data_IF_671062742094
#
_entry.id   IF_671062742094
#
_cell.length_a   1.000
_cell.length_b   1.000
_cell.length_c   1.000
_cell.angle_alpha   90.00
_cell.angle_beta   90.00
_cell.angle_gamma   90.00
#
_symmetry.space_group_name_H-M   'P 1'
#
loop_
_entity.id
_entity.type
_entity.pdbx_description
1 polymer ?
#
# COMPACT_ATOMS: atom_id res chain seq x y z
N UNK A 1 -29.91 25.88 -82.63
CA UNK A 1 -30.12 25.28 -81.46
C UNK A 1 -28.96 25.78 -80.75
N UNK A 2 -29.39 26.17 -79.70
CA UNK A 2 -28.47 27.29 -78.84
C UNK A 2 -27.99 26.78 -77.24
N UNK A 3 -26.90 26.01 -76.86
CA UNK A 3 -26.86 25.69 -75.89
C UNK A 3 -27.04 26.07 -74.41
N UNK A 4 -27.66 26.19 -73.82
CA UNK A 4 -28.00 26.90 -72.02
C UNK A 4 -26.82 26.77 -71.04
N UNK A 5 -25.93 27.44 -70.87
CA UNK A 5 -25.07 26.96 -69.47
C UNK A 5 -25.61 27.20 -68.25
N UNK A 6 -25.50 26.65 -67.37
CA UNK A 6 -25.70 27.02 -66.18
C UNK A 6 -25.41 28.02 -65.55
N UNK A 7 -25.65 28.87 -64.40
CA UNK A 7 -25.20 29.22 -63.74
C UNK A 7 -24.90 28.63 -62.25
N UNK A 8 -23.57 28.34 -61.65
CA UNK A 8 -23.05 28.12 -60.56
C UNK A 8 -23.14 29.47 -59.42
N UNK A 9 -24.24 28.96 -58.65
CA UNK A 9 -24.41 29.81 -57.39
C UNK A 9 -22.97 29.13 -56.49
N UNK A 10 -22.41 30.08 -55.91
CA UNK A 10 -21.26 29.75 -54.73
C UNK A 10 -21.76 30.53 -53.53
N UNK A 11 -22.21 29.38 -52.89
CA UNK A 11 -22.84 29.61 -51.39
C UNK A 11 -21.27 30.02 -50.58
N UNK A 12 -21.38 31.28 -49.94
CA UNK A 12 -20.02 31.50 -49.19
C UNK A 12 -20.41 31.70 -48.17
N UNK A 13 -20.21 30.26 -47.06
CA UNK A 13 -20.64 30.23 -45.68
C UNK A 13 -19.46 31.38 -44.64
N UNK A 14 -19.92 31.88 -44.18
CA UNK A 14 -19.20 32.65 -43.04
C UNK A 14 -18.77 31.56 -41.85
N UNK A 15 -17.49 31.54 -41.88
CA UNK A 15 -16.37 31.05 -40.87
C UNK A 15 -16.96 32.17 -39.11
N UNK A 16 -17.66 31.64 -38.63
CA UNK A 16 -17.51 31.72 -37.24
C UNK A 16 -16.27 31.20 -36.28
N UNK A 17 -15.28 32.26 -36.41
CA UNK A 17 -14.36 32.14 -35.30
C UNK A 17 -14.60 31.77 -34.03
N UNK A 18 -14.96 30.58 -33.67
CA UNK A 18 -15.20 30.19 -32.33
C UNK A 18 -13.99 30.95 -31.88
N UNK A 19 -13.53 32.10 -30.84
CA UNK A 19 -12.49 32.21 -30.14
C UNK A 19 -13.14 31.91 -28.40
N UNK A 20 -12.27 30.00 -28.35
CA UNK A 20 -12.14 29.23 -27.57
C UNK A 20 -11.48 30.12 -26.52
N UNK A 21 -12.28 30.53 -25.57
CA UNK A 21 -11.07 31.68 -24.10
C UNK A 21 -11.29 30.40 -23.55
N UNK A 22 -10.20 29.98 -23.42
CA UNK A 22 -8.92 29.19 -22.43
C UNK A 22 -9.17 30.02 -20.98
N UNK A 23 -10.29 29.51 -20.37
CA UNK A 23 -10.26 29.43 -18.98
C UNK A 23 -9.06 29.80 -18.73
N UNK A 24 -8.15 30.90 -18.10
CA UNK A 24 -6.68 30.22 -17.29
C UNK A 24 -7.13 30.02 -15.77
N UNK A 25 -6.90 29.01 -16.02
CA UNK A 25 -7.15 27.97 -14.20
C UNK A 25 -5.91 28.41 -13.44
N UNK A 26 -6.12 29.27 -12.59
CA UNK A 26 -5.93 30.11 -11.65
C UNK A 26 -5.47 29.02 -10.78
N UNK A 27 -3.78 28.98 -10.67
CA UNK A 27 -3.22 27.29 -10.17
C UNK A 27 -3.53 27.52 -8.49
N UNK A 28 -4.17 26.29 -8.15
CA UNK A 28 -4.30 26.36 -6.54
C UNK A 28 -2.84 26.66 -5.83
N UNK A 29 -3.19 27.17 -4.77
CA UNK A 29 -2.28 27.78 -4.24
C UNK A 29 -1.25 26.68 -3.64
N UNK A 30 0.24 27.21 -3.83
CA UNK A 30 1.18 25.79 -3.53
C UNK A 30 0.54 25.61 -2.05
N UNK A 31 0.51 24.45 -1.32
CA UNK A 31 0.49 24.11 -0.12
C UNK A 31 2.00 24.09 0.52
N UNK A 32 1.96 25.23 1.50
CA UNK A 32 3.47 24.99 2.34
C UNK A 32 3.27 24.26 3.27
N UNK A 33 4.32 23.35 3.37
CA UNK A 33 4.58 21.99 4.25
C UNK A 33 5.42 22.92 5.47
N UNK A 34 4.89 22.60 6.90
CA UNK A 34 5.12 23.03 8.16
C UNK A 34 4.67 21.86 9.13
N UNK A 35 6.16 20.91 9.34
CA UNK A 35 6.05 20.05 10.85
C UNK A 35 6.39 20.58 11.62
N UNK A 36 6.43 21.59 11.84
CA UNK A 36 6.99 21.87 13.50
C UNK A 36 6.23 22.85 14.26
N UNK A 37 5.07 21.79 14.65
CA UNK A 37 3.88 21.97 15.47
C UNK A 37 3.69 20.86 16.78
N UNK A 38 4.97 20.65 17.07
CA UNK A 38 4.79 19.94 18.43
C UNK A 38 3.61 18.60 18.55
N UNK A 39 3.60 17.93 17.58
CA UNK A 39 2.93 16.90 16.89
C UNK A 39 3.59 15.90 16.12
N UNK A 40 4.15 15.07 16.69
CA UNK A 40 5.15 14.04 15.41
C UNK A 40 3.41 13.86 14.88
N UNK A 41 3.41 13.63 13.68
CA UNK A 41 2.80 13.18 12.27
C UNK A 41 3.15 12.23 11.82
N UNK A 42 2.88 10.64 11.19
CA UNK A 42 3.15 10.42 10.21
C UNK A 42 1.66 9.37 9.24
N UNK A 43 2.78 9.42 8.07
CA UNK A 43 1.43 9.24 6.85
C UNK A 43 2.35 8.20 5.99
N UNK A 44 1.78 7.17 5.94
CA UNK A 44 1.59 5.73 5.29
C UNK A 44 0.39 5.26 4.66
N UNK A 45 0.68 3.40 3.89
CA UNK A 45 0.39 2.86 3.70
C UNK A 45 0.12 2.06 4.94
N UNK A 46 -1.12 1.45 4.53
CA UNK A 46 -1.90 0.50 6.22
C UNK A 46 -0.24 -0.54 6.24
N UNK A 47 -0.57 -2.13 6.76
CA UNK A 47 0.04 -3.27 7.26
C UNK A 47 1.29 -2.34 8.45
N UNK A 48 1.87 -1.63 9.02
CA UNK A 48 2.33 -1.41 10.03
C UNK A 48 1.77 -0.65 11.06
N UNK A 49 1.00 -0.20 10.86
CA UNK A 49 -0.08 0.90 11.26
C UNK A 49 -0.40 0.49 13.03
N UNK A 50 -0.54 -1.07 13.19
CA UNK A 50 -1.02 -1.74 14.78
C UNK A 50 0.27 -1.23 15.58
N UNK A 51 1.31 -1.78 14.74
CA UNK A 51 2.35 -1.79 15.06
C UNK A 51 2.99 -0.59 15.56
N UNK A 52 2.66 0.52 14.90
CA UNK A 52 3.07 2.03 14.82
C UNK A 52 2.41 2.48 15.74
N UNK A 53 1.13 2.35 16.10
CA UNK A 53 0.41 2.95 17.13
C UNK A 53 0.81 2.56 18.46
N UNK A 54 1.15 1.27 18.75
CA UNK A 54 1.38 0.35 20.01
C UNK A 54 2.90 1.35 20.29
N UNK A 55 4.08 1.73 19.50
CA UNK A 55 4.90 2.08 20.11
C UNK A 55 4.96 3.44 19.90
N UNK A 56 3.67 4.29 19.70
CA UNK A 56 3.37 5.83 19.70
C UNK A 56 2.48 5.76 20.88
N UNK A 57 1.89 4.89 21.08
CA UNK A 57 1.28 5.22 22.82
C UNK A 57 2.53 4.94 23.95
N UNK A 58 3.40 3.72 23.64
CA UNK A 58 4.87 3.82 24.70
C UNK A 58 5.43 4.68 25.05
N UNK A 59 5.56 5.96 23.57
CA UNK A 59 6.33 7.19 23.36
C UNK A 59 5.53 8.06 24.23
N UNK A 60 4.28 8.34 23.80
CA UNK A 60 3.36 9.74 24.22
C UNK A 60 3.21 8.82 25.75
N UNK A 61 3.22 7.55 26.66
CA UNK A 61 3.39 7.65 27.97
C UNK A 61 4.34 8.19 28.37
N UNK A 62 5.50 7.88 27.82
CA UNK A 62 7.33 8.12 28.00
C UNK A 62 7.49 9.52 28.26
N UNK A 63 7.04 10.50 27.12
CA UNK A 63 7.29 11.81 26.60
C UNK A 63 6.43 12.81 26.74
N UNK A 64 4.95 12.49 26.70
CA UNK A 64 4.24 13.36 26.99
C UNK A 64 3.56 13.82 25.26
N UNK A 65 4.64 13.57 24.36
CA UNK A 65 4.68 13.76 23.15
C UNK A 65 3.40 13.14 22.27
N UNK A 66 2.44 13.63 21.73
CA UNK A 66 1.13 13.27 20.56
C UNK A 66 1.86 13.04 19.36
N UNK A 67 1.78 11.72 19.09
CA UNK A 67 2.38 10.81 18.32
C UNK A 67 0.87 10.80 16.83
N UNK A 68 0.63 11.27 15.90
CA UNK A 68 -0.96 11.06 15.62
C UNK A 68 -0.06 9.93 14.42
N UNK A 69 -0.88 9.02 13.75
CA UNK A 69 -0.52 8.64 13.16
C UNK A 69 -2.06 7.75 11.71
N UNK A 70 -1.36 8.12 10.55
CA UNK A 70 -2.74 8.09 9.56
C UNK A 70 -2.19 7.54 8.04
N UNK A 71 -2.82 6.73 8.29
CA UNK A 71 -2.81 4.73 7.45
C UNK A 71 -4.10 4.55 6.56
N UNK A 72 -3.39 4.04 4.94
CA UNK A 72 -4.39 3.90 4.12
C UNK A 72 -4.35 4.50 2.70
N UNK A 73 -5.27 4.05 1.90
CA UNK A 73 -5.13 4.42 0.85
C UNK A 73 -4.27 6.38 1.05
N UNK A 74 -3.09 6.66 -0.13
CA UNK A 74 -3.19 7.55 -0.46
C UNK A 74 -4.11 9.08 -0.35
N UNK A 75 -4.86 8.90 -1.43
CA UNK A 75 -5.60 9.91 -1.46
C UNK A 75 -6.13 10.38 -0.57
N UNK A 76 -6.74 9.46 0.55
CA UNK A 76 -7.09 9.67 1.65
C UNK A 76 -6.61 10.82 2.61
N UNK A 77 -5.38 10.86 2.51
CA UNK A 77 -4.64 12.07 3.92
C UNK A 77 -3.47 12.84 3.06
N UNK A 78 -3.13 12.78 1.49
CA UNK A 78 -2.45 13.63 0.39
C UNK A 78 -2.07 14.68 1.10
N UNK A 79 -3.41 15.59 0.92
CA UNK A 79 -3.17 17.19 1.68
C UNK A 79 -2.79 17.32 2.58
N UNK A 80 -2.99 16.56 3.76
CA UNK A 80 -2.01 16.73 5.32
C UNK A 80 -0.95 16.39 4.73
N UNK A 81 -0.72 15.16 4.55
CA UNK A 81 1.06 14.75 4.70
C UNK A 81 1.57 16.08 3.92
N UNK A 82 1.05 16.42 2.82
CA UNK A 82 1.87 17.18 2.30
C UNK A 82 2.03 19.25 3.22
N UNK A 83 1.22 19.33 3.88
CA UNK A 83 1.34 20.14 4.86
C UNK A 83 1.84 19.84 5.98
N UNK A 84 1.97 18.64 6.80
CA UNK A 84 2.64 18.69 8.02
C UNK A 84 3.14 17.19 8.23
N UNK A 85 3.66 16.70 7.63
CA UNK A 85 4.21 15.26 7.62
C UNK A 85 5.42 15.42 8.28
N UNK A 86 5.91 15.33 9.56
CA UNK A 86 7.06 14.56 9.75
C UNK A 86 7.57 13.32 9.05
N UNK A 87 7.08 12.38 9.31
CA UNK A 87 7.58 11.30 8.85
C UNK A 87 6.30 10.39 7.72
N UNK A 88 6.99 10.08 6.27
CA UNK A 88 6.23 9.31 5.54
C UNK A 88 6.71 7.75 5.60
N UNK A 89 6.01 6.59 5.60
CA UNK A 89 5.94 5.34 5.35
C UNK A 89 5.60 4.55 4.56
N UNK A 90 6.77 3.71 3.76
CA UNK A 90 6.18 2.56 2.93
C UNK A 90 6.30 0.89 3.38
N UNK A 91 5.53 0.77 2.88
CA UNK A 91 5.35 -1.20 3.05
C UNK A 91 6.40 -1.89 2.34
N UNK A 92 7.10 -1.69 0.94
CA UNK A 92 7.77 -1.27 0.40
C UNK A 92 8.70 -0.56 -0.54
N UNK A 93 9.52 -0.70 -1.72
CA UNK A 93 10.26 -0.13 -2.25
C UNK A 93 9.35 0.69 -3.22
N UNK A 94 8.30 0.04 -3.54
CA UNK A 94 7.34 0.66 -4.58
C UNK A 94 6.85 1.96 -3.60
N UNK A 95 6.13 1.15 -3.14
CA UNK A 95 5.35 2.49 -2.20
C UNK A 95 6.15 3.66 -1.91
N UNK A 96 7.35 3.93 -1.05
CA UNK A 96 8.01 4.74 -0.64
C UNK A 96 8.36 5.18 -1.94
N UNK A 97 8.72 5.03 -3.12
CA UNK A 97 9.42 5.76 -4.67
C UNK A 97 8.22 6.45 -4.74
N UNK A 98 7.06 6.25 -5.17
CA UNK A 98 5.84 6.57 -5.27
C UNK A 98 5.54 7.98 -4.53
N UNK A 99 5.85 7.38 -3.06
CA UNK A 99 6.00 8.69 -2.30
C UNK A 99 6.25 10.09 -2.49
N UNK A 100 7.76 9.38 -2.70
CA UNK A 100 8.48 10.78 -3.02
C UNK A 100 8.65 11.30 -4.22
N UNK A 101 7.72 10.81 -4.94
CA UNK A 101 7.73 11.25 -6.34
C UNK A 101 6.11 12.38 -6.51
N UNK A 102 5.29 11.97 -5.03
CA UNK A 102 3.91 12.97 -4.86
C UNK A 102 4.72 14.06 -3.67
N UNK A 103 5.48 13.35 -2.54
CA UNK A 103 5.89 14.49 -1.28
C UNK A 103 7.29 14.60 -1.64
N UNK A 104 7.51 16.24 -2.86
CA UNK A 104 9.14 16.69 -3.06
C UNK A 104 9.92 17.17 -2.09
N UNK A 105 9.30 17.35 -0.68
CA UNK A 105 9.65 17.90 0.28
C UNK A 105 10.68 16.59 0.81
N UNK A 106 10.57 15.33 0.62
CA UNK A 106 11.39 14.64 1.51
C UNK A 106 12.28 13.67 0.66
N UNK A 107 13.41 13.52 0.48
CA UNK A 107 14.41 12.95 -0.23
C UNK A 107 14.84 11.17 0.04
N UNK A 108 15.07 10.94 -1.25
CA UNK A 108 15.02 9.50 -1.57
C UNK A 108 16.62 8.79 -0.45
N UNK A 109 17.38 9.77 -0.49
CA UNK A 109 18.70 10.07 0.76
C UNK A 109 18.31 9.45 1.96
N UNK A 110 17.81 10.16 2.59
CA UNK A 110 17.06 9.38 3.71
C UNK A 110 16.03 8.81 4.28
N UNK A 111 15.98 7.87 3.45
CA UNK A 111 14.88 6.42 3.39
C UNK A 111 15.75 5.67 4.30
N UNK A 112 15.16 4.93 5.22
CA UNK A 112 15.80 4.50 6.44
C UNK A 112 14.91 2.94 6.02
N UNK A 113 15.00 1.63 5.39
CA UNK A 113 14.38 0.18 5.87
C UNK A 113 14.90 0.00 7.26
N UNK A 114 13.90 -0.38 8.18
CA UNK A 114 13.64 -0.22 9.94
C UNK A 114 13.03 -2.18 10.05
N UNK A 115 11.90 -2.56 9.13
CA UNK A 115 11.89 -4.09 9.88
C UNK A 115 11.32 -4.56 8.52
N UNK A 116 11.40 -5.64 8.24
CA UNK A 116 11.23 -6.56 7.01
C UNK A 116 9.55 -7.49 7.87
N UNK A 117 8.80 -8.03 6.88
CA UNK A 117 8.00 -8.93 7.38
C UNK A 117 8.44 -10.17 6.01
N UNK A 118 7.38 -11.61 6.17
CA UNK A 118 7.64 -12.53 5.28
C UNK A 118 6.54 -12.48 4.87
N UNK A 119 5.81 -12.72 3.24
CA UNK A 119 4.80 -12.85 3.09
C UNK A 119 4.08 -14.36 3.67
N UNK A 120 2.62 -14.33 3.98
CA UNK A 120 2.58 -15.88 4.57
C UNK A 120 0.80 -16.48 4.12
N UNK A 121 0.69 -17.43 4.11
CA UNK A 121 -0.72 -18.06 3.95
C UNK A 121 -2.10 -17.59 5.03
N UNK A 122 -2.40 -16.98 5.22
CA UNK A 122 -4.00 -16.96 5.71
C UNK A 122 -5.09 -17.85 5.81
N UNK A 123 -5.17 -18.67 6.72
CA UNK A 123 -6.33 -19.66 6.24
C UNK A 123 -7.08 -19.44 7.46
N UNK A 124 -8.26 -19.80 6.94
CA UNK A 124 -9.59 -19.75 7.70
C UNK A 124 -8.81 -20.48 9.14
N UNK A 125 -9.71 -19.69 10.28
CA UNK A 125 -9.81 -20.43 11.69
C UNK A 125 -9.79 -21.88 12.30
N UNK A 126 -8.86 -22.30 12.52
CA UNK A 126 -9.26 -23.81 12.99
C UNK A 126 -8.19 -24.41 11.60
N UNK A 127 -7.98 -23.99 9.90
CA UNK A 127 -7.75 -24.46 8.91
C UNK A 127 -7.91 -26.01 8.55
N UNK A 128 -9.57 -26.16 8.43
CA UNK A 128 -10.34 -27.04 7.95
C UNK A 128 -9.91 -28.00 7.01
N UNK A 129 -9.15 -26.97 5.74
CA UNK A 129 -8.82 -27.57 4.50
C UNK A 129 -7.38 -28.21 5.12
N UNK A 130 -6.49 -28.24 5.85
CA UNK A 130 -5.34 -28.88 6.31
C UNK A 130 -4.22 -28.26 5.62
N UNK A 131 -4.43 -26.77 5.75
CA UNK A 131 -3.12 -26.31 4.54
C UNK A 131 -2.17 -26.10 5.29
N UNK A 132 -0.58 -26.50 4.79
CA UNK A 132 0.26 -27.20 5.41
C UNK A 132 1.63 -26.20 4.29
N UNK A 133 1.02 -25.21 3.34
CA UNK A 133 2.13 -24.76 2.36
C UNK A 133 1.49 -24.50 0.88
N UNK A 134 2.34 -23.61 0.32
CA UNK A 134 2.07 -23.26 -1.11
C UNK A 134 1.67 -24.83 -1.73
N UNK A 135 1.88 -25.61 -1.90
CA UNK A 135 1.48 -26.53 -2.41
C UNK A 135 0.42 -27.42 -2.71
N UNK A 136 -0.31 -27.36 -0.74
CA UNK A 136 -2.20 -27.29 -0.72
C UNK A 136 -2.81 -26.83 -1.54
N UNK A 137 -2.17 -25.09 -2.14
CA UNK A 137 -2.60 -23.86 -2.30
C UNK A 137 -3.55 -24.45 -3.92
N UNK A 138 -2.03 -25.15 -5.05
CA UNK A 138 -2.37 -26.13 -6.36
C UNK A 138 -3.31 -26.66 -6.39
N UNK A 139 -4.04 -27.53 -5.04
CA UNK A 139 -5.28 -28.56 -5.70
C UNK A 139 -6.50 -27.75 -5.87
N UNK A 140 -6.97 -28.59 -6.81
CA UNK A 140 -8.55 -28.48 -7.25
C UNK A 140 -9.44 -28.11 -6.43
N UNK A 141 -10.14 -27.33 -6.54
CA UNK A 141 -11.37 -26.54 -6.35
C UNK A 141 -10.86 -25.63 -4.49
N UNK A 142 -9.42 -25.63 -4.49
CA UNK A 142 -9.17 -24.58 -3.66
C UNK A 142 -9.84 -23.19 -3.70
N UNK A 143 -9.94 -22.34 -2.91
CA UNK A 143 -10.41 -21.41 -3.06
C UNK A 143 -9.62 -19.60 -2.39
N UNK A 144 -8.92 -19.39 -3.15
CA UNK A 144 -7.83 -18.44 -3.01
C UNK A 144 -8.46 -17.11 -3.31
N UNK A 145 -7.97 -16.08 -2.26
CA UNK A 145 -8.28 -14.58 -2.88
C UNK A 145 -7.07 -14.18 -2.41
N UNK A 146 -6.50 -13.20 -3.36
CA UNK A 146 -5.54 -12.34 -3.46
C UNK A 146 -5.64 -10.87 -3.63
N UNK A 147 -4.47 -10.22 -3.16
CA UNK A 147 -4.12 -8.54 -3.35
C UNK A 147 -4.16 -8.88 -4.86
N UNK A 148 -4.77 -7.34 -5.57
CA UNK A 148 -4.31 -7.47 -6.89
C UNK A 148 -3.17 -6.74 -7.05
N UNK A 149 -2.29 -7.52 -7.95
CA UNK A 149 -0.78 -7.41 -8.19
C UNK A 149 -0.85 -6.33 -9.66
N UNK A 150 -1.19 -5.06 -9.87
CA UNK A 150 -1.29 -4.64 -10.47
C UNK A 150 0.09 -3.45 -10.91
N UNK A 151 0.69 -3.15 -9.39
CA UNK A 151 1.52 -1.96 -9.51
C UNK A 151 1.39 -0.70 -9.50
N UNK A 152 0.22 -0.39 -9.84
CA UNK A 152 -0.78 0.75 -9.60
C UNK A 152 -1.25 1.36 -8.31
N UNK A 153 -1.21 1.11 -7.47
CA UNK A 153 -1.50 0.90 -6.24
C UNK A 153 -0.51 1.09 -4.99
N UNK A 154 -0.46 2.51 -4.38
CA UNK A 154 0.26 2.12 -3.48
C UNK A 154 0.20 1.44 -2.00
N UNK A 155 -0.45 0.16 -2.29
CA UNK A 155 -0.76 -0.58 -1.02
C UNK A 155 -0.26 -1.53 -0.82
N UNK A 156 -0.15 -1.98 0.17
CA UNK A 156 1.16 -2.96 1.39
C UNK A 156 0.33 -4.39 0.42
N UNK A 157 0.98 -5.06 -0.05
CA UNK A 157 0.57 -6.87 -0.62
C UNK A 157 0.41 -6.79 -1.81
N UNK A 158 0.68 -5.86 -2.63
CA UNK A 158 0.60 -5.38 -4.11
C UNK A 158 1.39 -6.54 -4.62
N UNK A 159 1.24 -7.18 -5.69
CA UNK A 159 1.51 -8.39 -6.39
C UNK A 159 2.46 -9.21 -5.66
N UNK A 160 2.49 -9.46 -4.47
CA UNK A 160 2.53 -10.33 -3.04
C UNK A 160 2.28 -11.87 -3.92
N UNK A 161 1.35 -12.16 -4.67
CA UNK A 161 0.85 -13.55 -5.09
C UNK A 161 1.81 -13.79 -6.16
N UNK A 162 2.27 -13.29 -7.31
CA UNK A 162 2.66 -13.72 -8.83
C UNK A 162 4.22 -13.76 -7.90
N UNK A 163 4.63 -13.08 -6.90
CA UNK A 163 6.03 -13.48 -6.61
C UNK A 163 5.74 -14.61 -5.46
N UNK A 164 5.34 -15.31 -5.11
CA UNK A 164 5.07 -16.51 -4.31
C UNK A 164 4.38 -17.62 -5.29
N UNK A 165 4.06 -17.36 -5.94
CA UNK A 165 3.58 -18.37 -7.11
C UNK A 165 4.65 -18.16 -8.60
N UNK A 166 5.06 -17.86 -8.75
CA UNK A 166 6.32 -17.61 -9.48
C UNK A 166 7.84 -18.26 -9.28
N UNK A 167 8.02 -17.91 -7.51
CA UNK A 167 9.32 -17.81 -6.93
C UNK A 167 10.33 -18.56 -7.37
N UNK A 168 10.03 -20.03 -8.00
CA UNK A 168 10.42 -21.24 -8.42
C UNK A 168 10.43 -21.20 -10.05
N UNK A 169 9.97 -20.33 -10.74
CA UNK A 169 10.06 -20.31 -12.47
C UNK A 169 9.02 -21.72 -12.56
N UNK A 170 8.40 -21.81 -11.87
CA UNK A 170 7.14 -23.11 -12.51
C UNK A 170 5.76 -22.25 -13.24
N UNK A 171 5.96 -22.62 -14.65
CA UNK A 171 4.72 -21.66 -14.84
C UNK A 171 3.08 -22.49 -14.45
N UNK A 172 3.76 -23.96 -14.25
CA UNK A 172 2.24 -24.67 -14.76
C UNK A 172 1.80 -24.46 -12.69
N UNK A 173 2.83 -23.99 -11.89
CA UNK A 173 1.99 -23.69 -10.56
C UNK A 173 1.41 -22.45 -10.84
N UNK A 174 2.05 -21.06 -10.95
CA UNK A 174 1.14 -20.14 -11.21
C UNK A 174 0.06 -20.18 -12.30
N UNK A 175 0.10 -21.07 -13.13
CA UNK A 175 -1.68 -21.75 -13.90
C UNK A 175 -2.15 -22.62 -12.76
N UNK A 176 -1.84 -23.21 -12.03
CA UNK A 176 -2.85 -24.19 -10.98
C UNK A 176 -3.27 -23.39 -9.97
N UNK A 177 -2.19 -22.11 -9.35
CA UNK A 177 -2.59 -21.24 -8.48
C UNK A 177 -3.75 -20.34 -9.24
N UNK A 178 -3.33 -19.45 -10.11
CA UNK A 178 -4.63 -18.80 -10.85
C UNK A 178 -5.77 -19.48 -11.04
N UNK A 179 -5.51 -20.99 -11.45
CA UNK A 179 -7.34 -21.21 -11.09
C UNK A 179 -8.11 -21.63 -10.15
N UNK A 180 -7.66 -21.07 -8.94
CA UNK A 180 -8.39 -21.25 -7.51
C UNK A 180 -8.00 -19.92 -7.44
N UNK A 181 -8.25 -19.10 -7.59
CA UNK A 181 -8.49 -17.69 -7.23
C UNK A 181 -9.69 -17.15 -7.54
N UNK A 182 -10.53 -16.84 -6.28
CA UNK A 182 -12.21 -16.86 -6.26
C UNK A 182 -12.22 -14.74 -6.45
N UNK A 183 -10.99 -14.19 -6.01
CA UNK A 183 -11.47 -13.35 -5.43
C UNK A 183 -9.82 -12.02 -5.70
N UNK A 184 -9.88 -10.84 -6.25
CA UNK A 184 -8.89 -10.12 -6.42
C UNK A 184 -9.47 -8.89 -5.92
N UNK A 185 -8.83 -8.69 -4.40
CA UNK A 185 -8.90 -7.22 -3.87
C UNK A 185 -8.04 -6.20 -4.41
N UNK A 186 -8.65 -5.19 -4.03
CA UNK A 186 -8.25 -4.09 -4.64
C UNK A 186 -7.86 -3.18 -2.92
N UNK A 187 -6.43 -3.51 -2.66
CA UNK A 187 -5.45 -3.42 -1.08
C UNK A 187 -6.35 -4.38 -0.26
N UNK A 188 -5.24 -4.77 0.62
CA UNK A 188 -4.97 -5.64 1.65
C UNK A 188 -6.23 -5.79 2.03
N UNK A 189 -7.32 -4.40 2.28
CA UNK A 189 -8.86 -4.45 3.22
C UNK A 189 -9.88 -5.05 2.70
N UNK A 190 -9.59 -4.95 1.59
CA UNK A 190 -10.72 -5.31 0.21
C UNK A 190 -10.34 -7.06 0.40
N UNK A 191 -9.20 -7.46 0.19
CA UNK A 191 -8.82 -8.97 -0.08
C UNK A 191 -9.27 -9.23 1.35
N UNK A 192 -9.16 -8.97 2.74
CA UNK A 192 -9.39 -9.69 4.03
C UNK A 192 -10.68 -9.56 3.64
N UNK A 193 -11.89 -8.68 3.42
CA UNK A 193 -13.07 -8.83 3.23
C UNK A 193 -13.95 -9.68 2.36
N UNK A 194 -13.22 -9.99 1.39
CA UNK A 194 -13.52 -10.95 0.44
C UNK A 194 -13.29 -12.33 1.21
N UNK A 195 -11.61 -12.53 1.74
CA UNK A 195 -11.48 -13.65 2.51
C UNK A 195 -12.58 -14.06 3.72
N UNK A 196 -12.95 -13.09 4.58
CA UNK A 196 -13.98 -13.64 5.68
C UNK A 196 -15.07 -13.99 4.73
N UNK A 197 -15.99 -13.20 4.05
CA UNK A 197 -17.46 -13.14 3.29
C UNK A 197 -17.59 -13.94 2.40
N UNK A 198 -16.76 -14.53 1.87
CA UNK A 198 -16.73 -16.15 0.68
C UNK A 198 -16.32 -16.94 1.07
N UNK A 199 -15.95 -17.07 2.47
CA UNK A 199 -15.36 -18.17 3.21
C UNK A 199 -13.97 -19.14 2.22
N UNK A 200 -13.37 -17.78 1.94
CA UNK A 200 -12.02 -18.94 1.13
C UNK A 200 -11.31 -19.41 1.75
N UNK A 201 -10.39 -20.47 1.46
CA UNK A 201 -9.97 -21.34 1.77
C UNK A 201 -8.63 -20.56 2.57
N UNK A 202 -8.08 -19.43 1.48
CA UNK A 202 -6.26 -19.38 1.81
C UNK A 202 -6.18 -18.19 1.00
N UNK A 203 -5.73 -16.94 1.24
CA UNK A 203 -5.44 -15.39 1.20
C UNK A 203 -3.48 -15.32 1.68
N UNK A 204 -3.01 -15.48 0.35
CA UNK A 204 -1.82 -14.68 0.41
C UNK A 204 -1.44 -12.98 1.08
N UNK A 205 -0.79 -13.32 1.94
CA UNK A 205 -0.83 -11.99 2.61
C UNK A 205 0.47 -11.56 3.64
N UNK A 206 0.31 -11.04 4.46
CA UNK A 206 0.84 -10.64 5.55
C UNK A 206 0.91 -11.24 6.89
N UNK A 207 1.27 -11.16 7.81
CA UNK A 207 1.44 -12.30 9.55
C UNK A 207 0.63 -10.83 10.31
N UNK A 208 0.83 -9.51 9.78
CA UNK A 208 -0.33 -8.57 10.82
C UNK A 208 -1.92 -9.14 10.20
N UNK A 209 -2.28 -9.78 9.22
CA UNK A 209 -3.71 -10.01 9.30
C UNK A 209 -3.92 -10.90 10.17
N UNK A 210 -3.77 -11.51 10.18
CA UNK A 210 -3.81 -13.50 11.51
C UNK A 210 -3.78 -12.23 12.50
N UNK A 211 -2.82 -11.95 12.59
CA UNK A 211 -2.26 -11.80 13.88
C UNK A 211 -3.47 -10.68 15.08
N UNK A 212 -4.38 -9.73 13.99
CA UNK A 212 -5.11 -8.51 14.17
C UNK A 212 -6.39 -9.39 14.21
N UNK A 213 -6.87 -10.41 13.74
CA UNK A 213 -8.15 -10.99 13.57
C UNK A 213 -7.76 -12.79 14.03
N UNK A 214 -7.13 -12.43 14.95
CA UNK A 214 -6.95 -14.20 15.52
C UNK A 214 -8.45 -15.29 15.52
N UNK A 215 -9.50 -14.54 15.65
CA UNK A 215 -10.82 -15.03 15.41
C UNK A 215 -11.23 -15.63 13.84
N UNK A 216 -10.89 -14.98 13.07
CA UNK A 216 -11.12 -15.62 11.49
C UNK A 216 -9.97 -16.17 11.18
N UNK A 217 -8.73 -15.88 11.19
CA UNK A 217 -7.69 -16.70 10.41
C UNK A 217 -6.92 -16.88 11.18
N UNK A 218 -6.02 -17.91 10.93
CA UNK A 218 -5.10 -18.74 11.53
C UNK A 218 -3.86 -18.49 10.29
N UNK A 219 -2.63 -18.37 10.64
CA UNK A 219 -1.23 -18.19 9.73
C UNK A 219 -0.17 -19.74 9.53
N UNK A 220 -0.45 -19.80 8.04
CA UNK A 220 0.41 -20.89 7.74
C UNK A 220 1.65 -20.49 7.21
N UNK A 221 3.02 -20.66 7.31
CA UNK A 221 4.27 -19.95 6.79
C UNK A 221 4.24 -20.14 5.38
N UNK A 222 5.52 -20.10 4.14
CA UNK A 222 5.70 -20.18 2.79
C UNK A 222 6.61 -21.15 3.59
N UNK A 223 7.29 -21.81 2.48
CA UNK A 223 8.71 -22.58 2.48
C UNK A 223 9.80 -21.24 2.42
N UNK A 224 11.00 -21.80 2.91
CA UNK A 224 12.03 -20.63 2.73
C UNK A 224 12.17 -20.49 1.66
N UNK A 225 12.00 -21.01 0.44
CA UNK A 225 12.38 -21.29 -1.27
C UNK A 225 11.34 -20.37 -1.77
N UNK A 226 10.24 -20.21 -1.37
CA UNK A 226 8.53 -19.29 -1.44
C UNK A 226 8.58 -18.18 -0.82
N UNK A 227 9.39 -18.25 0.39
CA UNK A 227 9.17 -16.71 1.21
C UNK A 227 9.43 -15.21 0.53
N UNK A 228 8.70 -14.47 0.38
CA UNK A 228 8.72 -13.05 -0.16
C UNK A 228 9.33 -12.47 1.20
N UNK A 229 10.15 -11.29 1.33
CA UNK A 229 9.97 -10.22 2.02
C UNK A 229 9.85 -8.96 1.57
N UNK A 230 9.15 -8.19 2.12
CA UNK A 230 9.06 -6.61 2.32
C UNK A 230 9.10 -5.90 3.33
N UNK A 231 9.97 -4.78 3.26
CA UNK A 231 10.24 -3.82 4.33
C UNK A 231 9.31 -3.05 4.31
N UNK A 232 9.24 -2.83 5.27
CA UNK A 232 9.25 -1.19 6.31
C UNK A 232 10.18 -0.39 6.26
N UNK A 233 9.68 1.05 5.87
CA UNK A 233 11.12 2.04 5.58
C UNK A 233 10.10 3.06 6.10
N UNK A 234 10.94 4.22 6.71
CA UNK A 234 10.48 5.57 6.93
C UNK A 234 11.68 6.44 6.21
N UNK A 235 11.02 7.96 5.95
CA UNK A 235 11.85 9.05 5.84
C UNK A 235 10.86 10.14 6.56
N UNK A 236 12.31 11.21 7.02
CA UNK A 236 11.80 12.32 8.19
C UNK A 236 11.87 13.72 6.84
N UNK A 237 10.98 14.59 6.80
CA UNK A 237 10.86 15.98 6.15
C UNK A 237 12.02 16.41 7.03
N UNK A 238 13.01 17.57 6.27
CA UNK A 238 14.21 18.03 6.45
C UNK A 238 13.37 19.11 7.84
N UNK A 239 12.40 19.03 7.96
CA UNK A 239 11.46 20.65 9.12
C UNK A 239 10.96 19.31 9.63
N UNK A 240 11.00 18.51 9.70
CA UNK A 240 10.00 17.54 11.02
C UNK A 240 10.77 17.65 12.54
N UNK A 241 9.55 17.86 13.57
CA UNK A 241 9.80 17.77 14.75
C UNK A 241 11.05 17.41 15.29
N UNK A 242 11.80 17.89 16.52
CA UNK A 242 12.58 17.22 16.59
C UNK A 242 12.29 16.08 17.48
N UNK A 243 11.19 15.82 17.76
CA UNK A 243 10.58 14.33 18.50
C UNK A 243 10.36 13.38 17.68
N UNK A 244 10.09 13.64 16.15
CA UNK A 244 9.84 12.96 15.02
C UNK A 244 11.32 12.03 15.11
N UNK A 245 12.52 12.57 15.04
CA UNK A 245 13.88 11.80 15.25
C UNK A 245 13.57 10.59 16.63
N UNK A 246 13.39 11.37 17.60
CA UNK A 246 13.59 10.62 18.84
C UNK A 246 12.43 9.63 18.62
N UNK A 247 11.04 9.99 17.94
CA UNK A 247 10.09 8.61 17.91
C UNK A 247 10.87 7.39 16.73
N UNK A 248 11.50 7.66 16.13
CA UNK A 248 11.94 6.81 14.80
C UNK A 248 12.96 6.41 15.58
N UNK A 249 13.76 6.64 16.75
CA UNK A 249 14.98 6.33 17.50
C UNK A 249 14.44 5.20 18.64
N UNK A 250 13.13 5.09 19.04
CA UNK A 250 12.23 4.31 20.48
C UNK A 250 11.89 3.29 18.90
N UNK A 251 11.17 3.66 17.88
CA UNK A 251 10.60 2.45 17.38
C UNK A 251 11.91 1.65 16.48
N UNK A 252 13.28 2.20 16.55
CA UNK A 252 14.14 1.15 16.03
C UNK A 252 14.94 0.68 17.09
N UNK A 253 14.78 0.87 18.36
CA UNK A 253 15.49 0.51 19.76
C UNK A 253 15.27 -1.06 19.58
N UNK A 254 15.18 -1.29 21.00
CA UNK A 254 15.25 -3.12 21.41
C UNK A 254 13.66 -2.98 22.03
N UNK A 255 13.02 -1.94 22.59
CA UNK A 255 11.72 -1.87 23.09
C UNK A 255 11.09 -2.12 21.75
N UNK A 256 11.58 -0.69 20.66
CA UNK A 256 10.40 -0.76 19.22
C UNK A 256 10.32 -2.11 18.75
N UNK A 257 11.39 -2.78 18.38
CA UNK A 257 11.71 -4.14 18.15
C UNK A 257 10.70 -5.43 18.66
N UNK A 258 10.29 -5.05 19.70
CA UNK A 258 9.59 -6.35 20.75
C UNK A 258 8.66 -5.91 20.49
N UNK A 259 8.09 -4.70 20.34
CA UNK A 259 6.64 -4.27 19.75
C UNK A 259 6.13 -4.77 18.29
N UNK A 260 7.00 -4.30 17.75
CA UNK A 260 7.29 -4.77 16.00
C UNK A 260 6.85 -6.24 15.71
N UNK A 261 8.09 -7.13 16.28
CA UNK A 261 7.75 -8.43 16.71
C UNK A 261 6.20 -9.03 16.88
N UNK A 262 5.49 -8.19 18.19
CA UNK A 262 4.13 -8.79 18.31
C UNK A 262 3.42 -9.06 17.00
N UNK A 263 3.64 -7.92 16.01
CA UNK A 263 2.30 -7.24 14.55
C UNK A 263 3.42 -8.44 13.74
N UNK A 264 4.11 -9.22 13.67
CA UNK A 264 4.70 -10.05 12.93
C UNK A 264 6.15 -9.43 11.88
N UNK A 265 6.56 -8.22 12.34
CA UNK A 265 7.54 -7.36 12.02
C UNK A 265 8.68 -7.83 12.74
N UNK A 266 10.22 -8.27 11.88
CA UNK A 266 11.40 -8.66 12.02
C UNK A 266 12.67 -7.74 12.00
N UNK A 267 13.64 -7.58 12.58
CA UNK A 267 14.92 -7.02 12.39
C UNK A 267 16.13 -8.31 11.61
#
# INVERSE_FOLDING_TARGET
MKPVIPALLAAVLPWALCLSATAHEIPAPAIVHNARDGVVRLYGAGGPDTAFRKVATAYQKNTGVQVVITAGPEPTWTKNAQANADILWGTAEQDITAFLETYKTFSSRDVMPIYIRPAIIAVQKGNPKGIRGFDDLLKNGMKIVVTEGSGVANTSGTGVWEDVAGRLGSLDDVKRFRTNIVAFGKGSGASYKAFVSMHADAWITWPDWPITHPEQADLVPLSKARTIWRDVNVVLAPDADPEARKFVGLLTSEEGARIMKTEGWVR
#
